data_IF_545199380246
#
_entry.id   IF_545199380246
#
_cell.length_a   1.000
_cell.length_b   1.000
_cell.length_c   1.000
_cell.angle_alpha   90.00
_cell.angle_beta   90.00
_cell.angle_gamma   90.00
#
_symmetry.space_group_name_H-M   'P 1'
#
loop_
_entity.id
_entity.type
_entity.pdbx_description
1 polymer ?
#
# COMPACT_ATOMS: atom_id res chain seq x y z
N UNK A 1 -3.64 14.43 13.79
CA UNK A 1 -3.75 13.94 12.29
C UNK A 1 -3.89 14.44 10.69
N UNK A 2 -2.93 14.43 10.09
CA UNK A 2 -2.62 15.41 8.87
C UNK A 2 -3.30 14.80 7.77
N UNK A 3 -4.33 15.01 6.91
CA UNK A 3 -4.22 14.31 5.78
C UNK A 3 -3.68 14.80 4.90
N UNK A 4 -2.83 14.30 3.76
CA UNK A 4 -2.38 15.11 2.58
C UNK A 4 -2.57 14.97 1.12
N UNK A 5 -3.54 15.46 0.65
CA UNK A 5 -3.41 15.33 -0.68
C UNK A 5 -2.99 15.54 -1.39
N UNK A 6 -1.64 15.03 -1.61
CA UNK A 6 -0.33 15.37 -2.41
C UNK A 6 -0.81 14.81 -3.80
N UNK A 7 -1.64 16.37 -4.46
CA UNK A 7 -1.37 15.88 -6.17
C UNK A 7 -0.07 16.11 -6.93
N UNK A 8 1.01 14.78 -6.14
CA UNK A 8 1.83 14.93 -7.06
C UNK A 8 1.65 14.36 -8.21
N UNK A 9 2.51 14.93 -9.46
CA UNK A 9 2.43 13.88 -10.62
C UNK A 9 3.60 12.97 -10.71
N UNK A 10 3.89 12.94 -9.72
CA UNK A 10 5.49 12.18 -9.88
C UNK A 10 5.81 11.13 -7.75
N UNK A 11 6.02 10.00 -7.80
CA UNK A 11 6.26 9.68 -6.86
C UNK A 11 7.73 10.70 -5.84
N UNK A 12 7.54 10.53 -4.74
CA UNK A 12 8.49 11.75 -4.37
C UNK A 12 8.82 10.84 -3.14
N UNK A 13 10.42 10.89 -2.47
CA UNK A 13 10.48 9.98 -1.30
C UNK A 13 10.02 10.66 -0.01
N UNK A 14 9.70 10.45 0.87
CA UNK A 14 9.48 10.46 2.63
C UNK A 14 10.30 11.50 2.88
N UNK A 15 9.21 12.22 4.24
CA UNK A 15 11.12 13.07 4.92
C UNK A 15 11.94 11.88 5.34
N UNK A 16 12.99 12.49 5.73
CA UNK A 16 14.13 11.52 6.43
C UNK A 16 13.46 11.25 7.96
N UNK A 17 13.57 10.18 8.20
CA UNK A 17 13.57 9.33 9.30
C UNK A 17 12.04 8.58 9.07
N UNK A 18 11.41 8.99 7.98
CA UNK A 18 9.96 7.82 7.54
C UNK A 18 10.03 6.67 6.65
N UNK A 19 9.45 5.85 6.68
CA UNK A 19 9.18 4.66 5.65
C UNK A 19 8.27 5.43 5.03
N UNK A 20 7.94 5.20 3.69
CA UNK A 20 6.80 4.96 2.57
C UNK A 20 6.34 4.00 1.98
N UNK A 21 4.84 3.58 2.47
CA UNK A 21 4.47 2.18 2.06
C UNK A 21 3.26 2.46 1.12
N UNK A 22 3.83 1.94 -0.25
CA UNK A 22 2.90 1.99 -0.99
C UNK A 22 2.11 1.22 -1.93
N UNK A 23 0.80 0.75 -1.83
CA UNK A 23 0.29 -0.82 -1.69
C UNK A 23 -1.13 -0.56 -3.14
N UNK A 24 -0.75 -1.52 -4.34
CA UNK A 24 -1.93 -1.61 -4.93
C UNK A 24 -1.87 -2.84 -5.01
N UNK A 25 -3.60 -3.15 -6.06
CA UNK A 25 -4.28 -4.70 -6.43
C UNK A 25 -4.04 -4.79 -7.20
N UNK A 26 -3.84 -6.47 -7.66
CA UNK A 26 -4.27 -7.14 -8.98
C UNK A 26 -4.71 -7.94 -9.71
N UNK A 27 -6.05 -7.93 -10.68
CA UNK A 27 -6.76 -8.99 -10.58
C UNK A 27 -6.61 -9.97 -11.29
N UNK A 28 -6.78 -10.91 -11.64
CA UNK A 28 -6.71 -12.01 -12.12
C UNK A 28 -8.05 -13.04 -11.91
N UNK A 29 -7.97 -13.99 -13.02
CA UNK A 29 -9.10 -15.53 -13.25
C UNK A 29 -8.86 -15.79 -11.72
N UNK A 30 -7.44 -16.16 -11.59
CA UNK A 30 -6.87 -16.90 -10.54
C UNK A 30 -6.90 -16.12 -8.58
N UNK A 31 -7.54 -15.49 -8.76
CA UNK A 31 -7.17 -14.44 -7.50
C UNK A 31 -6.64 -13.06 -7.77
N UNK A 32 -6.81 -12.70 -6.45
CA UNK A 32 -6.01 -10.91 -6.20
C UNK A 32 -4.76 -11.38 -5.70
N UNK A 33 -3.95 -10.00 -6.31
CA UNK A 33 -2.94 -9.87 -5.63
C UNK A 33 -2.62 -8.87 -5.16
N UNK A 34 -2.34 -8.80 -3.72
CA UNK A 34 -1.79 -7.20 -3.27
C UNK A 34 -0.47 -7.29 -3.28
N UNK A 35 0.09 -5.84 -3.43
CA UNK A 35 1.92 -5.68 -3.74
C UNK A 35 1.87 -4.49 -2.59
N UNK A 36 2.53 -4.76 -1.77
CA UNK A 36 2.92 -3.81 -0.84
C UNK A 36 4.67 -3.69 -0.78
N UNK A 37 4.85 -2.45 -0.98
CA UNK A 37 5.73 -1.81 -1.33
C UNK A 37 6.26 -0.32 -0.46
N UNK A 38 8.02 -0.75 0.12
CA UNK A 38 8.29 0.10 1.05
C UNK A 38 9.96 0.89 0.92
N UNK A 39 9.66 2.10 0.74
CA UNK A 39 11.03 2.55 0.56
C UNK A 39 11.15 3.84 1.88
N UNK A 40 12.55 3.95 2.26
CA UNK A 40 13.12 4.80 2.97
C UNK A 40 13.68 5.88 2.06
N UNK A 41 13.94 7.43 2.81
CA UNK A 41 13.93 8.79 2.34
C UNK A 41 14.81 8.74 1.43
N UNK A 42 15.79 7.72 0.98
CA UNK A 42 17.03 7.87 0.04
C UNK A 42 16.20 6.92 -0.93
N UNK A 43 15.58 6.18 -0.88
CA UNK A 43 14.81 5.97 -1.85
C UNK A 43 15.25 4.70 -1.77
N UNK A 44 15.44 4.19 -1.10
CA UNK A 44 16.41 2.71 -0.76
C UNK A 44 14.90 1.77 -1.01
N UNK A 45 14.56 0.70 -1.58
CA UNK A 45 13.90 -0.27 -1.27
C UNK A 45 13.85 -0.95 0.00
N UNK A 46 13.24 -0.98 0.36
CA UNK A 46 13.20 -1.39 2.49
C UNK A 46 12.38 -2.71 2.29
N UNK A 47 11.75 -2.95 1.63
CA UNK A 47 10.97 -4.48 1.93
C UNK A 47 9.60 -4.40 0.42
N UNK A 48 9.44 -5.60 0.05
CA UNK A 48 8.48 -6.31 -0.89
C UNK A 48 7.51 -7.73 -0.01
N UNK A 49 6.32 -6.88 0.44
CA UNK A 49 5.44 -8.13 0.16
C UNK A 49 4.27 -8.15 -0.18
N UNK A 50 4.16 -9.83 -0.93
CA UNK A 50 2.69 -9.53 -1.86
C UNK A 50 1.97 -11.09 -1.02
N UNK A 51 0.75 -10.52 -1.20
CA UNK A 51 -0.18 -11.34 -0.68
C UNK A 51 -0.78 -12.20 -1.60
N UNK A 52 -1.69 -13.56 -1.26
CA UNK A 52 -2.59 -13.65 -2.12
C UNK A 52 -3.96 -14.17 -1.70
N UNK A 53 -5.10 -13.40 -2.58
CA UNK A 53 -6.34 -13.33 -2.21
C UNK A 53 -7.16 -14.27 -3.10
N UNK A 54 -8.49 -14.60 -1.88
CA UNK A 54 -9.49 -15.42 -2.92
C UNK A 54 -10.12 -14.17 -4.26
N UNK A 55 -10.88 -14.68 -4.89
CA UNK A 55 -11.34 -13.41 -5.52
C UNK A 55 -12.69 -13.04 -4.58
N UNK A 56 -12.63 -11.63 -4.06
CA UNK A 56 -13.40 -11.04 -3.48
C UNK A 56 -13.87 -9.53 -4.19
N UNK A 57 -14.73 -9.03 -3.79
CA UNK A 57 -15.37 -7.51 -3.71
C UNK A 57 -13.85 -6.93 -4.71
N UNK A 58 -14.35 -5.94 -5.43
CA UNK A 58 -13.56 -4.95 -5.82
C UNK A 58 -12.87 -3.45 -4.68
N UNK A 59 -14.11 -3.69 -3.85
CA UNK A 59 -13.31 -2.66 -2.50
C UNK A 59 -12.80 -3.48 -1.46
N UNK A 60 -13.64 -5.07 -1.21
CA UNK A 60 -13.11 -5.45 -0.36
C UNK A 60 -11.29 -5.45 -0.01
N UNK A 61 -11.01 -5.95 -1.38
CA UNK A 61 -9.85 -6.29 -1.71
C UNK A 61 -8.58 -5.03 -1.87
N UNK A 62 -8.86 -4.24 -1.84
CA UNK A 62 -8.41 -2.61 -1.55
C UNK A 62 -8.26 -2.20 -0.04
N UNK A 63 -9.42 -2.47 0.94
CA UNK A 63 -9.28 -2.21 1.90
C UNK A 63 -8.73 -3.00 2.64
N UNK A 64 -8.35 -4.44 1.93
CA UNK A 64 -7.70 -5.65 2.86
C UNK A 64 -6.19 -5.38 2.69
N UNK A 65 -5.90 -4.41 1.30
CA UNK A 65 -4.34 -3.99 1.14
C UNK A 65 -3.96 -3.11 2.22
N UNK A 66 -4.74 -2.40 2.48
CA UNK A 66 -4.53 -0.97 3.49
C UNK A 66 -4.18 -2.08 4.91
N UNK A 67 -5.08 -3.18 5.03
CA UNK A 67 -5.49 -3.56 6.46
C UNK A 67 -3.45 -4.45 6.32
N UNK A 68 -3.56 -5.15 5.78
CA UNK A 68 -2.27 -5.92 5.67
C UNK A 68 -0.88 -4.68 5.42
N UNK A 69 -0.94 -3.24 4.75
CA UNK A 69 0.05 -2.97 4.74
C UNK A 69 0.06 -1.91 6.57
N UNK A 70 -0.56 -1.82 6.70
CA UNK A 70 -0.81 -1.27 8.55
C UNK A 70 -0.45 -2.53 9.74
N UNK A 71 -0.72 -3.42 9.06
CA UNK A 71 -0.44 -4.90 10.30
C UNK A 71 0.62 -4.87 10.10
N UNK A 72 1.64 -5.10 8.83
CA UNK A 72 3.06 -5.36 8.72
C UNK A 72 4.06 -4.09 9.10
N UNK A 73 3.50 -2.75 9.20
CA UNK A 73 3.80 -1.61 10.06
C UNK A 73 3.78 -1.76 11.51
N UNK A 74 3.05 -2.31 11.90
CA UNK A 74 2.50 -2.54 13.52
C UNK A 74 3.79 -3.85 13.64
N UNK A 75 3.86 -5.11 13.42
CA UNK A 75 4.45 -6.24 13.61
C UNK A 75 5.73 -5.74 13.38
N UNK A 76 6.55 -4.78 12.21
CA UNK A 76 7.70 -4.64 12.30
C UNK A 76 8.05 -3.32 12.79
N UNK A 77 6.93 -2.61 14.35
CA UNK A 77 7.36 -1.92 14.71
C UNK A 77 8.10 -0.89 14.05
N UNK A 78 7.83 0.08 12.98
CA UNK A 78 7.59 1.11 12.23
C UNK A 78 7.63 2.51 12.91
N UNK A 79 8.66 3.36 13.35
CA UNK A 79 8.13 4.39 14.16
C UNK A 79 7.43 5.30 13.38
N UNK A 80 8.01 5.66 12.00
CA UNK A 80 7.06 6.74 11.12
C UNK A 80 6.93 6.43 9.83
N UNK A 81 5.54 6.28 9.56
CA UNK A 81 5.50 5.67 8.31
C UNK A 81 4.16 6.49 7.50
N UNK A 82 4.62 6.88 5.67
CA UNK A 82 3.55 7.70 5.21
C UNK A 82 3.15 6.38 4.35
N UNK A 83 1.35 6.18 4.76
CA UNK A 83 0.89 4.89 3.46
C UNK A 83 -0.08 5.94 2.13
N UNK A 84 0.40 4.83 1.16
CA UNK A 84 -0.21 5.41 -0.10
C UNK A 84 -0.98 4.92 -0.46
N UNK A 85 -2.01 4.76 -1.35
CA UNK A 85 -2.92 4.02 -2.06
C UNK A 85 -3.53 5.07 -3.43
N UNK A 86 -3.71 3.92 -4.50
CA UNK A 86 -4.81 4.83 -5.44
C UNK A 86 -6.05 4.71 -5.61
N UNK A 87 -6.56 4.34 -4.68
CA UNK A 87 -8.12 4.03 -4.14
C UNK A 87 -8.83 5.19 -3.27
N UNK A 88 -9.10 6.16 -4.10
CA UNK A 88 -9.76 7.50 -3.06
C UNK A 88 -11.03 7.07 -2.02
N UNK A 89 -11.60 5.69 -2.55
CA UNK A 89 -12.84 5.39 -1.92
C UNK A 89 -12.21 5.06 -0.25
N UNK A 90 -11.25 3.92 -0.83
CA UNK A 90 -10.81 3.28 0.54
C UNK A 90 -9.99 4.55 1.43
N UNK A 91 -9.32 5.46 1.00
CA UNK A 91 -8.62 6.79 1.85
C UNK A 91 -9.27 7.67 2.89
N UNK A 92 -10.68 7.92 2.13
CA UNK A 92 -11.82 8.52 2.11
C UNK A 92 -12.21 7.94 3.81
N UNK A 93 -12.84 6.23 3.29
CA UNK A 93 -13.46 5.84 5.10
C UNK A 93 -12.52 5.13 5.64
N UNK A 94 -10.80 5.19 5.61
CA UNK A 94 -9.76 5.22 6.63
C UNK A 94 -10.25 6.41 7.31
N UNK A 95 -10.08 7.96 6.42
CA UNK A 95 -9.42 9.13 7.39
C UNK A 95 -10.50 9.60 7.82
N UNK A 96 -11.90 9.81 7.12
CA UNK A 96 -12.87 10.25 7.85
C UNK A 96 -14.03 10.00 8.47
N UNK A 97 -13.60 8.25 8.87
CA UNK A 97 -15.11 7.55 9.74
C UNK A 97 -16.38 8.16 9.94
N UNK A 98 -16.77 8.24 9.02
CA UNK A 98 -18.07 8.84 8.35
C UNK A 98 -18.69 7.38 9.07
N UNK A 99 -20.16 6.67 8.60
CA UNK A 99 -20.67 6.01 8.37
C UNK A 99 -20.01 4.66 7.35
N UNK A 100 -19.15 3.66 7.39
CA UNK A 100 -18.48 2.93 6.14
C UNK A 100 -19.03 3.82 4.99
N UNK A 101 -19.10 3.79 3.85
CA UNK A 101 -19.60 4.15 2.59
C UNK A 101 -19.62 2.70 1.76
N UNK A 102 -18.88 1.73 2.34
CA UNK A 102 -18.84 0.54 1.64
C UNK A 102 -19.08 -0.22 3.27
N UNK A 103 -20.07 -0.76 3.54
CA UNK A 103 -20.52 -2.12 4.49
C UNK A 103 -19.69 -2.93 4.43
N UNK A 104 -19.36 -3.40 3.42
CA UNK A 104 -18.82 -4.28 3.05
C UNK A 104 -17.05 -4.21 3.46
N UNK A 105 -16.61 -3.16 3.75
CA UNK A 105 -15.06 -3.55 4.26
C UNK A 105 -15.43 -2.38 5.43
N UNK A 106 -16.35 -2.46 6.18
CA UNK A 106 -16.31 -1.87 7.96
C UNK A 106 -15.51 -2.48 8.57
N UNK A 107 -15.53 -4.10 8.72
CA UNK A 107 -14.16 -5.02 9.74
C UNK A 107 -12.68 -4.58 9.07
N UNK A 108 -13.00 -4.36 7.74
CA UNK A 108 -11.31 -3.84 7.65
C UNK A 108 -10.62 -2.92 8.24
N UNK A 109 -11.56 -1.32 7.73
CA UNK A 109 -11.60 0.04 8.45
C UNK A 109 -11.11 -0.45 9.85
N UNK A 110 -12.22 -1.13 10.46
CA UNK A 110 -12.03 -0.95 11.76
C UNK A 110 -10.43 -1.51 12.33
N UNK A 111 -9.73 -3.13 11.82
CA UNK A 111 -9.25 -3.50 11.50
C UNK A 111 -7.79 -2.10 11.40
N UNK A 112 -7.76 -1.84 10.61
CA UNK A 112 -6.68 -0.35 10.33
C UNK A 112 -7.04 0.36 11.06
N UNK A 113 -8.02 0.62 11.90
CA UNK A 113 -7.73 1.83 12.86
C UNK A 113 -7.36 1.19 14.00
N UNK A 114 -7.49 0.13 14.75
CA UNK A 114 -6.97 -0.21 15.50
C UNK A 114 -5.15 -0.90 15.62
N UNK A 115 -4.89 -0.61 13.95
CA UNK A 115 -3.30 -0.99 13.87
C UNK A 115 -3.01 0.24 13.90
N UNK A 116 -3.33 1.25 13.51
CA UNK A 116 -3.10 2.87 13.47
C UNK A 116 -2.56 3.21 15.05
N UNK A 117 -3.65 3.25 15.48
CA UNK A 117 -3.52 3.39 17.21
C UNK A 117 -2.30 3.17 17.81
N UNK A 118 -1.29 1.99 17.70
CA UNK A 118 -0.39 1.58 18.14
C UNK A 118 0.94 1.94 17.19
N UNK A 119 0.28 2.86 16.07
CA UNK A 119 1.62 3.48 15.63
C UNK A 119 2.37 4.48 15.65
N UNK A 120 3.63 4.69 16.05
CA UNK A 120 3.91 5.62 16.34
C UNK A 120 3.79 7.33 15.72
N UNK A 121 4.09 7.42 14.64
CA UNK A 121 3.93 8.86 13.77
C UNK A 121 3.14 7.86 12.35
N UNK A 122 2.15 8.35 12.12
CA UNK A 122 1.53 8.20 10.64
C UNK A 122 1.12 8.99 9.90
N UNK A 123 1.11 8.42 8.37
CA UNK A 123 0.52 9.46 7.46
C UNK A 123 -0.32 8.79 6.93
N UNK A 124 -1.22 9.36 6.12
CA UNK A 124 -2.09 8.97 5.20
C UNK A 124 -2.39 9.89 3.66
N UNK A 125 -1.85 9.38 2.65
CA UNK A 125 -2.35 10.09 1.32
C UNK A 125 -2.41 9.44 0.17
N UNK A 126 -3.28 9.97 -0.49
CA UNK A 126 -3.91 9.37 -1.70
C UNK A 126 -2.93 9.99 -2.59
N UNK A 127 -2.72 8.99 -3.40
CA UNK A 127 -1.90 8.89 -5.10
C UNK A 127 -2.49 8.92 -6.40
N UNK A 128 -2.29 9.45 -7.14
CA UNK A 128 -2.67 8.62 -8.27
C UNK A 128 -2.18 7.54 -8.65
N UNK A 129 -2.73 6.65 -9.93
CA UNK A 129 -2.04 5.48 -10.10
C UNK A 129 -0.58 5.64 -10.92
N UNK A 130 -0.79 6.87 -11.46
CA UNK A 130 0.41 7.27 -12.19
C UNK A 130 1.66 7.44 -11.09
N UNK A 131 1.43 7.75 -9.88
CA UNK A 131 2.67 7.84 -8.90
C UNK A 131 2.55 6.59 -8.05
N UNK A 132 1.68 5.55 -8.60
CA UNK A 132 1.90 4.04 -7.54
C UNK A 132 1.98 2.85 -8.71
N UNK A 133 2.87 3.42 -9.71
CA UNK A 133 2.88 2.51 -10.77
C UNK A 133 4.03 1.33 -10.42
N UNK A 134 4.95 1.49 -9.36
CA UNK A 134 5.37 0.41 -8.96
C UNK A 134 4.72 -0.72 -8.03
N UNK A 135 3.86 -0.14 -7.34
CA UNK A 135 3.07 -1.48 -6.59
C UNK A 135 2.11 -1.89 -7.25
N UNK A 136 1.99 -1.07 -8.83
CA UNK A 136 0.62 -1.83 -9.88
C UNK A 136 1.52 -3.01 -10.52
N UNK A 137 2.29 -2.48 -11.03
CA UNK A 137 2.99 -3.33 -11.81
C UNK A 137 3.93 -4.63 -11.07
N UNK A 138 4.27 -4.60 -9.66
CA UNK A 138 4.47 -5.67 -8.75
C UNK A 138 3.46 -6.50 -8.57
N UNK A 139 2.17 -5.85 -8.19
CA UNK A 139 1.19 -6.76 -7.93
C UNK A 139 0.90 -7.90 -9.27
N UNK A 140 0.66 -6.69 -10.62
CA UNK A 140 0.72 -7.48 -11.99
C UNK A 140 1.71 -8.71 -12.16
N UNK A 141 3.14 -8.14 -11.98
CA UNK A 141 3.96 -8.85 -11.99
C UNK A 141 3.64 -10.32 -10.97
N UNK A 142 3.55 -10.13 -9.78
CA UNK A 142 3.54 -11.39 -9.26
C UNK A 142 2.18 -12.08 -9.34
N UNK A 143 0.88 -11.75 -9.62
CA UNK A 143 0.02 -12.40 -10.32
C UNK A 143 0.14 -13.24 -11.44
N UNK A 144 1.01 -12.48 -12.07
CA UNK A 144 1.56 -13.41 -13.65
C UNK A 144 2.15 -14.97 -13.23
N UNK A 145 3.24 -14.83 -11.98
CA UNK A 145 4.17 -15.67 -11.92
C UNK A 145 3.54 -16.18 -10.33
N UNK A 146 2.38 -16.28 -9.57
CA UNK A 146 2.29 -16.58 -8.33
C UNK A 146 3.44 -16.34 -7.59
N UNK A 147 3.62 -15.00 -7.11
CA UNK A 147 4.94 -14.87 -6.17
C UNK A 147 3.74 -14.17 -5.10
N UNK A 148 4.20 -15.22 -3.76
CA UNK A 148 3.56 -14.77 -2.47
C UNK A 148 4.78 -14.56 -0.86
N UNK A 149 4.49 -13.97 -0.05
CA UNK A 149 5.18 -13.64 0.89
C UNK A 149 5.90 -12.36 0.18
N UNK A 150 7.54 -12.65 1.53
CA UNK A 150 8.42 -11.66 1.35
C UNK A 150 9.19 -11.86 0.38
N UNK A 151 9.16 -11.05 -0.63
CA UNK A 151 10.33 -10.66 -2.32
C UNK A 151 11.14 -10.69 -1.77
N UNK A 152 12.63 -11.14 -2.45
CA UNK A 152 13.86 -11.05 -2.34
C UNK A 152 13.91 -9.70 -3.52
N UNK A 153 14.66 -8.65 -3.30
CA UNK A 153 14.60 -7.58 -4.62
C UNK A 153 15.43 -8.21 -5.30
N UNK A 154 16.69 -9.05 -5.56
CA UNK A 154 17.04 -9.53 -6.21
C UNK A 154 16.10 -10.46 -7.93
N UNK A 155 14.86 -10.28 -7.03
CA UNK A 155 13.87 -11.68 -8.30
C UNK A 155 13.22 -10.35 -9.16
N UNK A 156 12.81 -9.22 -8.64
CA UNK A 156 12.64 -8.23 -8.96
C UNK A 156 12.99 -7.88 -9.95
N UNK A 157 12.09 -7.36 -11.59
CA UNK A 157 12.36 -7.12 -12.44
C UNK A 157 13.24 -6.10 -12.41
N UNK A 158 13.95 -5.39 -13.37
CA UNK A 158 14.82 -4.17 -12.67
C UNK A 158 13.99 -3.13 -13.09
N UNK A 159 12.95 -2.92 -14.81
CA UNK A 159 12.31 -1.96 -14.75
C UNK A 159 11.05 -1.67 -13.59
N UNK A 160 10.76 -2.45 -13.12
CA UNK A 160 9.80 -2.66 -12.54
C UNK A 160 10.05 -1.86 -10.64
N UNK A 161 11.60 -2.25 -10.22
CA UNK A 161 12.65 -1.54 -8.96
C UNK A 161 12.68 -0.60 -8.97
N UNK A 162 12.89 0.72 -9.94
CA UNK A 162 13.10 1.94 -10.81
C UNK A 162 11.85 2.80 -11.24
N UNK A 163 10.91 1.95 -11.51
CA UNK A 163 10.06 2.52 -12.35
C UNK A 163 9.23 4.47 -12.02
N UNK A 164 9.59 4.48 -10.86
CA UNK A 164 8.92 5.49 -10.22
C UNK A 164 10.06 6.63 -10.17
N UNK A 165 10.74 6.24 -10.37
CA UNK A 165 12.28 7.43 -9.46
C UNK A 165 12.43 7.81 -10.63
N UNK A 166 12.25 8.25 -11.97
CA UNK A 166 12.68 8.89 -12.91
C UNK A 166 12.30 10.10 -13.24
N UNK A 167 13.62 11.15 -13.47
CA UNK A 167 13.14 12.45 -13.44
C UNK A 167 12.65 13.12 -14.46
#
# INVERSE_FOLDING_TARGET
MEAECFASKKWVPPPCGWLKVNMDVAIRQNGSYIAIFVRDSYSSLCLVYIERLVAMDPIVREAFAWAEAVSLARWLKWDKVLFECDSLLVCKDVLFGEPPQLWAASGMVEHIWFCLLECHDWRIAWVSRKCNLQAHLLAGWAARFGIVGFVPFSIIPEHIRGCDMHP
#
